data_IF_958464619933
#
_entry.id   IF_958464619933
#
_cell.length_a   1.000
_cell.length_b   1.000
_cell.length_c   1.000
_cell.angle_alpha   90.00
_cell.angle_beta   90.00
_cell.angle_gamma   90.00
#
_symmetry.space_group_name_H-M   'P 1'
#
loop_
_entity.id
_entity.type
_entity.pdbx_description
1 polymer ?
#
# COMPACT_ATOMS: atom_id res chain seq x y z
N UNK A 1 -3.24 6.13 -3.91
CA UNK A 1 -2.05 5.11 -3.48
C UNK A 1 -1.60 5.95 -2.08
N UNK A 2 -0.90 5.09 -0.67
CA UNK A 2 -0.04 5.96 -0.23
C UNK A 2 1.40 5.16 -0.06
N UNK A 3 2.16 6.08 0.26
CA UNK A 3 3.50 5.46 0.81
C UNK A 3 3.72 5.60 2.19
N UNK A 4 4.89 5.02 2.97
CA UNK A 4 4.70 4.81 4.72
C UNK A 4 6.11 4.70 4.68
N UNK A 5 6.77 4.80 5.50
CA UNK A 5 8.46 4.71 5.79
C UNK A 5 7.92 4.45 7.66
N UNK A 6 8.31 3.09 7.62
CA UNK A 6 8.76 2.39 9.13
C UNK A 6 9.57 2.81 9.96
N UNK A 7 9.67 3.01 10.95
CA UNK A 7 10.85 2.89 11.96
C UNK A 7 11.45 1.61 11.85
N UNK A 8 13.40 1.96 11.95
CA UNK A 8 13.85 0.80 11.80
C UNK A 8 13.13 -0.49 13.19
N UNK A 9 13.54 -1.45 12.60
CA UNK A 9 12.98 -2.34 13.41
C UNK A 9 11.21 -2.93 13.82
N UNK A 10 10.58 -1.56 12.82
CA UNK A 10 8.54 -1.90 13.44
C UNK A 10 8.68 -2.87 12.08
N UNK A 11 7.44 -3.70 12.28
CA UNK A 11 6.60 -4.18 11.31
C UNK A 11 5.59 -3.53 11.33
N UNK A 12 4.76 -3.40 9.89
CA UNK A 12 3.23 -2.71 9.66
C UNK A 12 2.20 -3.65 10.60
N UNK A 13 1.42 -3.38 11.46
CA UNK A 13 0.42 -3.60 12.02
C UNK A 13 -0.57 -3.41 10.73
N UNK A 14 -1.39 -4.08 10.15
CA UNK A 14 -2.68 -3.56 9.41
C UNK A 14 -3.74 -3.47 9.75
N UNK A 15 -3.56 -4.15 10.47
CA UNK A 15 -5.49 -4.24 11.54
C UNK A 15 -5.43 -2.62 12.29
N UNK A 16 -4.04 -2.25 13.11
CA UNK A 16 -4.06 -1.13 13.40
C UNK A 16 -4.16 0.02 12.31
N UNK A 17 -3.54 -0.30 11.57
CA UNK A 17 -3.72 1.00 10.83
C UNK A 17 -5.02 0.77 10.03
N UNK A 18 -6.02 0.20 9.21
CA UNK A 18 -6.79 -0.36 8.99
C UNK A 18 -7.80 0.76 9.80
N UNK A 19 -7.84 0.43 11.56
CA UNK A 19 -8.71 0.68 12.25
C UNK A 19 -8.51 2.34 12.49
N UNK A 20 -7.28 2.64 12.23
CA UNK A 20 -7.08 4.25 12.31
C UNK A 20 -7.42 5.00 10.63
N UNK A 21 -7.13 4.40 9.88
CA UNK A 21 -7.60 4.82 8.31
C UNK A 21 -9.07 5.37 8.53
N UNK A 22 -9.81 4.16 9.18
CA UNK A 22 -11.13 4.05 9.03
C UNK A 22 -11.76 5.07 10.30
N UNK A 23 -11.12 5.25 10.80
CA UNK A 23 -11.75 6.44 12.09
C UNK A 23 -11.26 7.62 11.83
N UNK A 24 -10.30 8.20 11.01
CA UNK A 24 -9.66 9.30 10.85
C UNK A 24 -10.33 10.21 9.38
N UNK A 25 -10.13 8.66 8.23
CA UNK A 25 -10.65 9.10 7.14
C UNK A 25 -12.34 8.48 6.63
N UNK A 26 -13.16 9.11 5.88
CA UNK A 26 -13.58 8.73 4.61
C UNK A 26 -13.81 7.94 3.87
N UNK A 27 -14.68 6.94 3.39
CA UNK A 27 -14.11 5.70 3.26
C UNK A 27 -13.73 5.82 1.37
N UNK A 28 -13.93 7.51 0.93
CA UNK A 28 -13.28 7.94 -0.73
C UNK A 28 -12.08 8.62 -0.52
N UNK A 29 -11.83 9.10 1.22
CA UNK A 29 -10.17 9.23 1.43
C UNK A 29 -9.57 7.92 1.67
N UNK A 30 -9.71 6.94 1.96
CA UNK A 30 -8.81 6.07 2.55
C UNK A 30 -7.64 5.55 1.05
N UNK A 31 -6.52 5.02 1.74
CA UNK A 31 -5.54 4.61 0.47
C UNK A 31 -6.10 2.92 0.35
N UNK A 32 -6.56 3.21 -0.52
CA UNK A 32 -6.52 1.84 -1.16
C UNK A 32 -5.51 0.41 -1.52
N UNK A 33 -4.22 1.45 -1.60
CA UNK A 33 -2.74 1.03 -1.95
C UNK A 33 -1.93 1.17 -0.72
N UNK A 34 -1.20 0.55 -0.15
CA UNK A 34 0.22 1.26 0.55
C UNK A 34 0.99 0.72 0.13
N UNK A 35 2.41 1.53 0.25
CA UNK A 35 3.62 1.02 0.05
C UNK A 35 4.59 1.06 1.58
N UNK A 36 5.36 0.00 1.56
CA UNK A 36 6.19 0.56 3.23
C UNK A 36 7.93 0.42 2.05
N UNK A 37 8.05 1.62 2.20
CA UNK A 37 10.10 2.06 1.75
C UNK A 37 10.49 1.93 3.15
N UNK A 38 11.26 1.03 2.50
CA UNK A 38 12.61 0.73 3.93
C UNK A 38 13.80 2.23 4.19
N UNK A 39 13.85 2.70 2.93
CA UNK A 39 15.03 3.81 3.06
C UNK A 39 14.56 5.03 2.61
N UNK A 40 14.78 5.94 3.57
CA UNK A 40 14.40 7.20 3.70
C UNK A 40 15.51 7.87 2.24
N UNK A 41 15.40 7.60 1.01
CA UNK A 41 16.36 8.13 0.09
C UNK A 41 15.79 9.42 -0.03
N UNK A 42 17.05 10.25 -0.04
CA UNK A 42 17.50 11.87 0.11
C UNK A 42 16.46 12.38 -1.43
N UNK A 43 15.62 13.90 -1.16
CA UNK A 43 14.97 14.72 -2.06
C UNK A 43 14.13 14.30 -2.84
N UNK A 44 12.75 14.27 -2.62
CA UNK A 44 11.30 14.36 -2.81
C UNK A 44 10.78 14.50 -4.28
N UNK A 45 11.51 15.17 -4.99
CA UNK A 45 11.20 16.15 -6.07
C UNK A 45 11.23 15.09 -6.98
N UNK A 46 12.41 14.61 -7.33
CA UNK A 46 12.66 13.55 -8.65
C UNK A 46 12.02 12.04 -8.91
N UNK A 47 11.64 11.97 -7.73
CA UNK A 47 10.36 10.56 -7.54
C UNK A 47 9.11 10.38 -8.16
N UNK A 48 8.32 11.41 -8.39
CA UNK A 48 7.13 11.51 -8.29
C UNK A 48 6.81 10.93 -9.72
N UNK A 49 7.00 11.26 -11.18
CA UNK A 49 7.36 10.89 -11.62
C UNK A 49 7.46 9.18 -12.10
N UNK A 50 8.60 8.48 -11.72
CA UNK A 50 9.49 7.50 -11.91
C UNK A 50 7.78 6.61 -10.89
N UNK A 51 7.59 7.24 -9.68
CA UNK A 51 6.23 6.61 -9.08
C UNK A 51 5.32 6.10 -9.61
N UNK A 52 4.39 7.32 -10.37
CA UNK A 52 3.34 6.87 -11.15
C UNK A 52 3.43 6.46 -12.28
N UNK A 53 4.84 6.13 -13.02
CA UNK A 53 5.38 5.31 -13.95
C UNK A 53 4.91 3.69 -13.35
N UNK A 54 5.80 3.55 -12.29
CA UNK A 54 6.10 1.91 -11.72
C UNK A 54 4.74 1.48 -11.34
N UNK A 55 4.09 2.15 -11.22
CA UNK A 55 2.74 1.71 -10.49
C UNK A 55 2.41 0.72 -9.54
N UNK A 56 1.39 -0.28 -8.96
CA UNK A 56 0.85 -1.04 -7.99
C UNK A 56 2.06 -2.50 -8.30
N UNK A 57 2.65 -2.66 -9.32
CA UNK A 57 3.21 -4.30 -9.63
C UNK A 57 4.04 -4.55 -8.61
N UNK A 58 3.62 -6.17 -7.57
CA UNK A 58 4.31 -6.56 -6.93
C UNK A 58 5.80 -7.12 -7.12
N UNK A 59 5.98 -7.28 -8.64
CA UNK A 59 6.79 -8.02 -9.20
C UNK A 59 8.28 -7.02 -10.01
N UNK A 60 7.75 -5.69 -9.86
CA UNK A 60 8.63 -4.71 -9.97
C UNK A 60 8.98 -3.63 -8.81
N UNK A 61 8.50 -3.92 -7.65
CA UNK A 61 9.28 -2.91 -6.58
C UNK A 61 9.62 -3.61 -5.60
N UNK A 62 10.76 -3.58 -4.86
CA UNK A 62 11.15 -4.85 -4.06
C UNK A 62 10.21 -4.04 -2.62
N UNK A 63 9.58 -2.79 -2.66
CA UNK A 63 9.33 -2.54 -1.88
C UNK A 63 8.07 -3.28 -1.42
N UNK A 64 7.76 -3.65 -0.11
CA UNK A 64 6.13 -4.34 0.35
C UNK A 64 5.15 -3.72 0.17
N UNK A 65 3.90 -4.32 -0.91
CA UNK A 65 2.94 -3.52 -1.01
C UNK A 65 1.61 -4.46 0.04
N UNK A 66 0.48 -3.69 0.01
CA UNK A 66 -0.35 -3.49 1.20
C UNK A 66 -1.84 -2.84 0.50
N UNK A 67 -2.73 -4.36 0.09
CA UNK A 67 -3.89 -3.64 0.36
C UNK A 67 -5.00 -3.56 0.80
N UNK A 68 -5.92 -2.47 1.40
CA UNK A 68 -7.23 -2.20 1.80
C UNK A 68 -8.11 -3.69 1.79
N UNK A 69 -8.07 -4.15 2.30
CA UNK A 69 -9.26 -5.06 2.81
C UNK A 69 -10.12 -5.10 3.69
N UNK A 70 -11.69 -4.43 3.19
CA UNK A 70 -12.71 -4.21 4.12
C UNK A 70 -13.32 -5.51 4.51
N UNK A 71 -12.84 -6.31 4.16
CA UNK A 71 -13.62 -7.85 4.14
C UNK A 71 -12.89 -8.65 5.47
N UNK A 72 -11.43 -8.10 5.54
CA UNK A 72 -10.53 -8.58 6.87
C UNK A 72 -10.52 -7.34 7.77
N UNK A 73 -10.80 -6.17 7.46
CA UNK A 73 -10.60 -5.24 8.44
C UNK A 73 -9.05 -5.07 8.56
N UNK A 74 -8.45 -5.14 7.33
CA UNK A 74 -7.03 -4.79 7.17
C UNK A 74 -6.22 -4.54 6.45
N UNK A 75 -4.87 -4.33 6.55
CA UNK A 75 -4.08 -4.02 5.33
C UNK A 75 -3.47 -5.35 4.81
N UNK A 76 -3.73 -6.10 3.62
CA UNK A 76 -3.26 -7.43 3.67
C UNK A 76 -2.22 -7.11 2.98
N UNK A 77 -0.52 -8.18 2.86
CA UNK A 77 -0.09 -8.13 1.77
C UNK A 77 -0.31 -8.53 0.42
N UNK A 78 -0.26 -7.43 -0.51
CA UNK A 78 -0.33 -7.75 -2.01
C UNK A 78 0.33 -8.94 -2.42
N UNK A 79 0.45 -9.81 -2.27
CA UNK A 79 0.96 -10.95 -2.90
C UNK A 79 0.65 -11.22 -4.17
N UNK A 80 1.32 -11.86 -5.35
CA UNK A 80 1.84 -12.00 -6.76
C UNK A 80 -0.62 -12.05 -7.20
N UNK A 81 -0.76 -13.19 -6.38
CA UNK A 81 -1.84 -13.86 -6.79
C UNK A 81 -3.34 -13.09 -6.13
N UNK A 82 -3.15 -12.20 -5.44
CA UNK A 82 -3.89 -10.85 -4.71
C UNK A 82 -3.53 -9.73 -6.24
N UNK A 83 -2.72 -9.53 -6.28
CA UNK A 83 -2.62 -8.47 -8.10
C UNK A 83 -3.15 -9.27 -9.39
N UNK A 84 -3.20 -10.54 -9.43
CA UNK A 84 -4.09 -11.02 -10.44
C UNK A 84 -4.99 -10.78 -10.06
N UNK A 85 -5.88 -11.40 -9.32
CA UNK A 85 -7.34 -11.20 -9.03
C UNK A 85 -8.00 -9.18 -9.18
N UNK A 86 -6.37 -8.34 -8.63
CA UNK A 86 -6.85 -7.00 -8.77
C UNK A 86 -7.08 -6.92 -10.17
N UNK A 87 -6.24 -7.04 -11.01
CA UNK A 87 -5.72 -6.84 -12.27
C UNK A 87 -6.77 -7.47 -13.16
N UNK A 88 -7.45 -8.24 -12.89
CA UNK A 88 -8.80 -9.17 -13.50
C UNK A 88 -9.75 -8.56 -13.16
N UNK A 89 -9.84 -7.52 -12.42
CA UNK A 89 -10.87 -6.92 -11.37
C UNK A 89 -12.02 -8.12 -10.86
N UNK A 90 -11.36 -9.49 -10.38
CA UNK A 90 -12.23 -10.30 -9.68
C UNK A 90 -11.89 -9.97 -8.27
N UNK A 91 -11.17 -8.97 -7.78
CA UNK A 91 -10.92 -8.34 -6.78
C UNK A 91 -11.44 -7.02 -6.67
N UNK A 92 -12.47 -6.86 -6.47
CA UNK A 92 -13.05 -5.08 -5.98
C UNK A 92 -12.42 -4.01 -4.88
N UNK A 93 -11.71 -3.20 -6.10
CA UNK A 93 -10.65 -2.30 -5.02
C UNK A 93 -11.80 -0.84 -5.00
#
# INVERSE_FOLDING_TARGET
MAAIVLRPGCELDGACLYSHVVEFLPPYARPRFLRVQLAMTQTFKQHKVRLASEGCDPTRLPDPLYLLDDTSGAYVPLTPRLWEGVVSGAVRI
#
